data_IF_321869224787
#
_entry.id   IF_321869224787
#
_cell.length_a   1.000
_cell.length_b   1.000
_cell.length_c   1.000
_cell.angle_alpha   90.00
_cell.angle_beta   90.00
_cell.angle_gamma   90.00
#
_symmetry.space_group_name_H-M   'P 1'
#
loop_
_entity.id
_entity.type
_entity.pdbx_description
1 polymer ?
#
# COMPACT_ATOMS: atom_id res chain seq x y z
N UNK A 1 18.44 14.49 -10.90
CA UNK A 1 18.21 13.90 -9.17
C UNK A 1 17.43 13.24 -9.07
N UNK A 2 15.87 14.06 -8.89
CA UNK A 2 14.60 13.71 -7.90
C UNK A 2 14.28 12.62 -9.01
N UNK A 3 14.21 12.72 -10.45
CA UNK A 3 13.21 12.31 -11.14
C UNK A 3 14.12 10.74 -11.84
N UNK A 4 15.25 10.64 -10.91
CA UNK A 4 16.13 9.24 -10.95
C UNK A 4 15.35 8.42 -10.23
N UNK A 5 14.75 9.11 -9.26
CA UNK A 5 13.89 7.89 -8.46
C UNK A 5 12.86 7.19 -8.37
N UNK A 6 12.25 7.87 -9.75
CA UNK A 6 10.91 7.74 -9.90
C UNK A 6 10.17 6.31 -10.42
N UNK A 7 11.50 5.59 -10.87
CA UNK A 7 10.89 3.74 -11.45
C UNK A 7 12.31 2.92 -10.56
N UNK A 8 12.99 3.22 -9.80
CA UNK A 8 14.06 2.62 -9.04
C UNK A 8 13.71 2.66 -7.43
N UNK A 9 12.45 2.11 -7.33
CA UNK A 9 12.35 2.12 -5.69
C UNK A 9 12.96 0.62 -5.27
N UNK A 10 12.86 -0.15 -5.77
CA UNK A 10 13.31 -1.23 -5.58
C UNK A 10 14.98 -1.27 -5.02
N UNK A 11 15.59 -0.35 -5.64
CA UNK A 11 16.74 0.09 -5.71
C UNK A 11 17.24 0.91 -4.68
N UNK A 12 16.43 1.89 -4.64
CA UNK A 12 16.19 2.54 -3.35
C UNK A 12 16.24 2.10 -2.05
N UNK A 13 15.54 1.10 -1.93
CA UNK A 13 14.96 0.14 -0.75
C UNK A 13 16.41 -0.83 -0.37
N UNK A 14 17.31 -1.18 -1.34
CA UNK A 14 18.21 -1.48 -1.33
C UNK A 14 19.13 -0.52 -0.61
N UNK A 15 19.34 0.49 -1.21
CA UNK A 15 20.51 1.73 -0.88
C UNK A 15 20.00 2.11 0.83
N UNK A 16 18.65 1.65 1.23
CA UNK A 16 18.40 1.99 2.93
C UNK A 16 19.04 1.06 3.23
N UNK A 17 18.70 -0.08 2.60
CA UNK A 17 18.73 -1.37 3.57
C UNK A 17 20.45 -1.55 3.60
N UNK A 18 20.90 -1.17 2.71
CA UNK A 18 22.51 -1.49 2.78
C UNK A 18 23.84 -0.47 3.47
N UNK A 19 22.69 0.74 3.84
CA UNK A 19 23.43 1.76 4.54
C UNK A 19 24.11 3.13 3.48
N UNK A 20 24.00 2.51 2.23
CA UNK A 20 24.54 3.85 1.39
C UNK A 20 23.11 5.23 0.88
N UNK A 21 22.23 4.67 1.87
CA UNK A 21 20.95 5.90 1.61
C UNK A 21 20.81 5.56 2.91
N UNK A 22 21.78 6.79 3.90
CA UNK A 22 20.84 6.23 5.48
C UNK A 22 19.93 7.10 6.41
N UNK A 23 18.92 6.74 6.92
CA UNK A 23 18.01 6.69 7.76
C UNK A 23 18.04 8.66 7.98
N UNK A 24 19.09 9.32 8.34
CA UNK A 24 19.31 10.61 9.04
C UNK A 24 19.18 11.08 7.84
N UNK A 25 19.49 10.95 6.36
CA UNK A 25 19.92 11.23 5.28
C UNK A 25 18.57 11.71 4.52
N UNK A 26 17.93 10.51 4.62
CA UNK A 26 16.53 10.54 4.01
C UNK A 26 15.50 11.26 5.00
N UNK A 27 15.44 11.25 6.22
CA UNK A 27 14.63 12.56 7.00
C UNK A 27 14.82 13.81 7.29
N UNK A 28 16.62 13.97 6.41
CA UNK A 28 16.91 15.63 6.58
C UNK A 28 16.05 16.22 4.76
N UNK A 29 15.88 15.15 3.73
CA UNK A 29 15.63 15.56 3.01
C UNK A 29 14.30 15.61 2.31
N UNK A 30 13.42 14.21 2.96
CA UNK A 30 12.21 14.11 2.94
C UNK A 30 11.12 14.21 4.07
N UNK A 31 11.55 14.35 5.31
CA UNK A 31 10.93 14.30 6.62
C UNK A 31 11.43 12.88 7.34
N UNK A 32 10.79 13.16 8.78
CA UNK A 32 10.73 11.84 9.18
C UNK A 32 10.19 10.48 9.16
N UNK A 33 8.89 11.30 8.62
CA UNK A 33 7.80 9.95 8.53
C UNK A 33 8.42 9.40 7.47
N UNK A 34 8.56 9.84 5.97
CA UNK A 34 9.22 9.48 4.88
C UNK A 34 10.07 8.38 5.27
N UNK A 35 11.26 8.74 6.17
CA UNK A 35 12.80 7.68 6.24
C UNK A 35 12.23 6.91 7.38
N UNK A 36 11.00 6.79 8.21
CA UNK A 36 10.47 5.81 8.78
C UNK A 36 9.90 4.35 7.67
N UNK A 37 9.13 5.23 7.04
CA UNK A 37 8.28 4.30 5.95
C UNK A 37 9.28 3.74 5.32
N UNK A 38 10.47 4.29 4.63
CA UNK A 38 11.56 3.45 3.53
C UNK A 38 12.39 2.14 4.41
N UNK A 39 12.48 2.44 5.44
CA UNK A 39 13.39 1.86 6.66
C UNK A 39 12.83 0.56 6.69
N UNK A 40 10.95 0.94 7.24
CA UNK A 40 10.13 -0.12 7.40
C UNK A 40 9.95 -0.95 6.01
N UNK A 41 10.20 -0.78 4.84
CA UNK A 41 10.02 -1.12 3.50
C UNK A 41 11.23 -2.08 2.91
N UNK A 42 12.62 -1.37 3.44
CA UNK A 42 13.92 -1.89 3.28
C UNK A 42 13.71 -3.37 4.25
N UNK A 43 13.25 -3.01 5.28
CA UNK A 43 13.52 -4.49 6.02
C UNK A 43 12.30 -5.54 5.69
N UNK A 44 11.45 -5.12 4.97
CA UNK A 44 10.73 -6.17 3.88
C UNK A 44 11.17 -7.10 2.89
N UNK A 45 11.90 -6.11 2.27
CA UNK A 45 12.35 -6.74 1.01
C UNK A 45 13.83 -6.67 0.92
N UNK A 46 14.55 -6.38 2.09
CA UNK A 46 16.02 -6.79 2.06
C UNK A 46 15.99 -7.76 3.57
N UNK A 47 15.41 -7.20 4.41
CA UNK A 47 15.50 -8.07 5.57
C UNK A 47 15.66 -9.65 5.71
N UNK A 48 16.08 -9.81 7.03
CA UNK A 48 15.97 -11.50 7.13
C UNK A 48 14.07 -12.11 6.81
N UNK A 49 14.09 -13.05 6.36
CA UNK A 49 12.74 -13.62 6.25
C UNK A 49 13.10 -15.18 5.99
N UNK A 50 11.86 -15.78 6.23
CA UNK A 50 12.11 -17.53 5.93
C UNK A 50 11.89 -17.46 4.19
N UNK A 51 10.75 -16.50 4.00
CA UNK A 51 10.71 -16.64 1.98
C UNK A 51 11.75 -16.38 1.61
N UNK A 52 12.35 -16.43 1.66
CA UNK A 52 13.85 -16.07 1.09
C UNK A 52 13.88 -15.75 -0.56
N UNK A 53 13.36 -17.16 -1.34
CA UNK A 53 12.93 -17.03 -2.72
C UNK A 53 11.85 -16.14 -3.15
N UNK A 54 10.28 -16.27 -2.49
CA UNK A 54 9.45 -14.88 -2.99
C UNK A 54 9.77 -13.73 -2.23
N UNK A 55 10.73 -13.28 -1.53
CA UNK A 55 11.10 -12.04 -1.66
C UNK A 55 12.51 -11.50 -2.99
N UNK A 56 12.75 -12.00 -3.38
CA UNK A 56 13.71 -12.44 -4.61
C UNK A 56 12.51 -12.01 -5.34
N UNK A 57 12.07 -12.81 -5.45
CA UNK A 57 10.90 -12.88 -6.96
C UNK A 57 10.45 -11.59 -6.38
N UNK A 58 9.82 -10.76 -5.57
CA UNK A 58 8.91 -9.41 -5.65
C UNK A 58 10.10 -8.28 -5.85
N UNK A 59 11.67 -8.54 -5.92
CA UNK A 59 12.32 -7.59 -5.80
C UNK A 59 12.80 -7.59 -7.60
N UNK A 60 12.96 -8.49 -7.90
CA UNK A 60 12.98 -8.91 -9.61
C UNK A 60 11.47 -8.36 -10.41
N UNK A 61 10.32 -8.83 -9.61
CA UNK A 61 8.88 -8.23 -10.23
C UNK A 61 8.95 -6.84 -10.26
N UNK A 62 9.45 -6.11 -8.92
CA UNK A 62 9.30 -4.92 -8.23
C UNK A 62 10.13 -3.66 -9.17
N UNK A 63 11.29 -4.37 -10.52
CA UNK A 63 12.10 -3.72 -10.93
C UNK A 63 11.29 -3.12 -12.23
N UNK A 64 11.52 -1.58 -12.10
CA UNK A 64 10.98 0.09 -12.57
C UNK A 64 9.59 0.35 -11.67
N UNK A 65 9.62 -0.14 -10.51
CA UNK A 65 8.41 0.65 -10.19
C UNK A 65 9.14 1.86 -9.44
N UNK A 66 8.22 2.62 -9.18
CA UNK A 66 8.68 3.74 -7.88
C UNK A 66 8.60 3.11 -6.84
N UNK A 67 9.17 4.26 -5.88
CA UNK A 67 9.05 3.58 -4.42
C UNK A 67 7.51 3.69 -4.23
N UNK A 68 6.79 5.03 -4.47
CA UNK A 68 5.77 5.19 -4.63
C UNK A 68 4.69 4.19 -4.63
N UNK A 69 4.39 3.67 -6.13
CA UNK A 69 3.74 2.08 -6.23
C UNK A 69 4.39 1.05 -5.54
N UNK A 70 4.88 1.12 -4.69
CA UNK A 70 5.76 -0.09 -3.53
C UNK A 70 4.66 0.25 -2.58
N UNK A 71 4.98 1.51 -2.07
CA UNK A 71 4.23 2.03 -0.75
C UNK A 71 2.17 2.10 -1.29
N UNK A 72 2.11 1.75 -1.98
CA UNK A 72 0.76 1.69 -2.41
C UNK A 72 0.37 -0.24 -2.29
N UNK A 73 1.17 -0.89 -2.66
CA UNK A 73 1.34 -2.39 -3.00
C UNK A 73 1.21 -2.48 -1.61
N UNK A 74 2.18 -2.06 -0.74
CA UNK A 74 2.29 -2.46 0.68
C UNK A 74 1.27 -2.16 1.36
N UNK A 75 0.58 -0.95 1.06
CA UNK A 75 -0.76 -0.57 1.57
C UNK A 75 -2.00 -1.81 1.54
N UNK A 76 -1.39 -2.00 0.41
CA UNK A 76 -3.16 -2.89 0.01
C UNK A 76 -2.65 -4.35 0.74
N UNK A 77 -1.44 -5.07 0.58
CA UNK A 77 -1.14 -6.18 1.13
C UNK A 77 -1.80 -6.46 2.93
N UNK A 78 -1.88 -4.93 3.31
CA UNK A 78 -2.05 -5.04 4.84
C UNK A 78 -3.66 -5.54 5.09
N UNK A 79 -4.37 -5.07 3.75
CA UNK A 79 -5.80 -5.46 4.01
C UNK A 79 -6.11 -7.09 3.46
N UNK A 80 -4.96 -7.93 3.37
CA UNK A 80 -5.15 -9.27 3.00
C UNK A 80 -5.78 -9.97 4.53
N UNK A 81 -6.80 -10.97 4.10
CA UNK A 81 -7.70 -11.73 5.03
C UNK A 81 -7.23 -12.49 5.71
N UNK A 82 -6.79 -12.97 7.01
CA UNK A 82 -6.42 -14.08 7.36
C UNK A 82 -7.17 -14.97 6.81
N UNK A 83 -6.84 -16.06 6.28
CA UNK A 83 -7.57 -17.21 5.50
C UNK A 83 -7.76 -17.13 4.28
N UNK A 84 -6.92 -16.14 3.43
CA UNK A 84 -7.29 -16.04 2.13
C UNK A 84 -6.11 -17.32 1.45
N UNK A 85 -6.52 -17.58 0.13
CA UNK A 85 -5.71 -18.83 -0.68
C UNK A 85 -4.15 -18.01 -0.95
N UNK A 86 -3.78 -17.03 -0.65
CA UNK A 86 -2.72 -16.94 -0.98
C UNK A 86 -1.90 -16.08 0.64
N UNK A 87 -0.52 -16.40 0.76
CA UNK A 87 0.34 -15.71 1.84
C UNK A 87 0.14 -14.19 1.78
N UNK A 88 0.98 -13.50 2.32
CA UNK A 88 1.19 -12.00 1.96
C UNK A 88 2.56 -11.94 0.69
N UNK A 89 3.60 -13.10 1.17
CA UNK A 89 4.66 -12.97 0.36
C UNK A 89 4.11 -13.46 -0.96
N UNK A 90 3.71 -14.28 -1.03
CA UNK A 90 2.80 -14.68 -2.68
C UNK A 90 2.31 -13.35 -3.27
N UNK A 91 1.49 -12.84 -2.61
CA UNK A 91 0.49 -11.73 -3.03
C UNK A 91 1.75 -10.57 -3.62
N UNK A 92 2.70 -10.16 -2.84
CA UNK A 92 3.31 -9.69 -2.87
C UNK A 92 4.18 -9.65 -3.80
N UNK A 93 4.72 -10.95 -4.62
CA UNK A 93 5.16 -11.24 -6.08
C UNK A 93 4.03 -10.57 -6.81
N UNK A 94 3.25 -11.15 -6.65
CA UNK A 94 2.24 -11.04 -7.72
C UNK A 94 1.59 -9.33 -7.83
N UNK A 95 1.67 -8.35 -7.01
CA UNK A 95 1.47 -7.38 -6.83
C UNK A 95 2.77 -6.39 -7.15
N UNK A 96 4.15 -6.54 -6.86
CA UNK A 96 5.19 -6.11 -7.81
C UNK A 96 5.07 -6.64 -9.42
N UNK A 97 4.20 -7.75 -9.84
CA UNK A 97 4.40 -7.65 -11.36
C UNK A 97 3.49 -6.75 -11.82
N UNK A 98 3.09 -5.69 -11.23
CA UNK A 98 1.85 -5.15 -11.90
C UNK A 98 3.04 -3.78 -12.51
N UNK A 99 2.17 -3.11 -13.55
CA UNK A 99 2.77 -2.34 -14.19
C UNK A 99 1.37 -1.23 -14.68
N UNK A 100 2.17 -0.03 -15.25
CA UNK A 100 1.05 1.41 -15.51
C UNK A 100 1.69 2.54 -14.54
N UNK A 101 1.06 3.66 -14.53
CA UNK A 101 0.75 4.77 -13.60
C UNK A 101 0.97 4.29 -11.99
N UNK A 102 1.24 5.11 -11.09
CA UNK A 102 1.02 4.71 -9.61
C UNK A 102 -0.66 4.67 -9.60
N UNK A 103 -1.12 5.08 -9.82
CA UNK A 103 -2.87 5.13 -9.73
C UNK A 103 -3.05 3.84 -10.38
N UNK A 104 -2.71 3.66 -11.84
CA UNK A 104 -3.52 2.26 -11.75
C UNK A 104 -2.96 1.01 -10.98
N UNK A 105 -1.57 1.31 -10.38
CA UNK A 105 -1.09 0.16 -9.80
C UNK A 105 -2.09 0.06 -8.25
N UNK A 106 -2.48 1.27 -7.82
CA UNK A 106 -3.02 1.56 -6.69
C UNK A 106 -4.40 0.58 -6.80
N UNK A 107 -4.69 1.18 -7.84
CA UNK A 107 -6.39 0.36 -8.17
C UNK A 107 -6.32 -0.80 -8.26
N UNK A 108 -5.21 -1.68 -9.28
CA UNK A 108 -5.31 -3.02 -9.72
C UNK A 108 -4.83 -3.85 -8.01
N UNK A 109 -3.72 -3.36 -7.63
CA UNK A 109 -3.28 -3.67 -6.34
C UNK A 109 -5.20 -3.86 -5.26
N UNK A 110 -5.64 -2.86 -5.33
CA UNK A 110 -6.80 -3.03 -4.58
C UNK A 110 -7.48 -4.36 -4.63
N UNK A 111 -8.11 -4.26 -6.61
CA UNK A 111 -9.11 -5.00 -7.04
C UNK A 111 -8.11 -6.49 -6.53
N UNK A 112 -7.25 -7.02 -6.80
CA UNK A 112 -6.46 -8.24 -6.74
C UNK A 112 -6.13 -8.95 -5.11
N UNK A 113 -6.12 -7.80 -4.55
CA UNK A 113 -6.47 -8.18 -2.97
C UNK A 113 -7.65 -8.57 -2.32
N UNK A 114 -8.94 -7.23 -3.47
CA UNK A 114 -10.38 -8.05 -2.65
C UNK A 114 -10.82 -9.17 -3.60
N UNK A 115 -9.97 -9.69 -4.82
CA UNK A 115 -10.30 -11.07 -5.14
C UNK A 115 -9.88 -12.08 -4.69
N UNK A 116 -8.88 -12.64 -3.95
CA UNK A 116 -8.34 -13.26 -2.61
C UNK A 116 -9.80 -13.01 -1.72
N UNK A 117 -9.68 -12.01 -0.79
CA UNK A 117 -10.43 -11.53 0.51
C UNK A 117 -11.91 -12.13 -0.69
N UNK A 118 -12.48 -12.40 -1.34
CA UNK A 118 -13.89 -12.87 -1.35
C UNK A 118 -14.26 -14.30 -1.14
N UNK A 119 -13.02 -15.27 -1.44
CA UNK A 119 -12.73 -16.77 -1.28
C UNK A 119 -12.92 -16.74 0.31
N UNK A 120 -12.80 -15.92 1.18
CA UNK A 120 -12.41 -16.19 2.96
C UNK A 120 -13.93 -16.21 3.06
N UNK A 121 -14.28 -17.50 3.97
CA UNK A 121 -15.18 -17.35 4.74
C UNK A 121 -15.73 -16.22 5.56
N UNK A 122 -16.89 -15.97 5.60
CA UNK A 122 -17.23 -14.46 6.22
C UNK A 122 -16.40 -13.49 5.80
N UNK A 123 -15.98 -13.56 4.65
CA UNK A 123 -15.63 -12.17 3.97
C UNK A 123 -16.33 -10.92 3.93
N UNK A 124 -17.80 -11.00 4.31
CA UNK A 124 -19.08 -10.27 4.09
C UNK A 124 -18.64 -9.41 5.55
N UNK A 125 -19.13 -10.21 6.76
CA UNK A 125 -18.88 -9.94 8.29
C UNK A 125 -17.76 -9.12 8.98
N UNK A 126 -16.47 -10.04 8.05
CA UNK A 126 -15.11 -8.68 7.99
C UNK A 126 -15.38 -7.73 7.40
N UNK A 127 -16.11 -7.21 6.35
CA UNK A 127 -16.23 -5.87 5.91
C UNK A 127 -16.75 -5.00 6.52
N UNK A 128 -18.20 -5.79 6.75
CA UNK A 128 -19.06 -4.79 7.67
C UNK A 128 -18.66 -4.78 8.99
N UNK A 129 -17.78 -5.03 9.52
CA UNK A 129 -16.82 -4.31 10.38
C UNK A 129 -16.09 -3.42 11.05
N UNK A 130 -15.71 -3.51 9.37
CA UNK A 130 -14.96 -1.93 8.85
C UNK A 130 -15.64 -0.90 8.55
N UNK A 131 -17.05 -0.46 8.85
CA UNK A 131 -17.80 0.21 8.18
C UNK A 131 -17.73 1.53 9.55
N UNK A 132 -17.02 2.90 9.12
CA UNK A 132 -17.44 3.74 10.05
C UNK A 132 -17.76 5.28 8.90
N UNK A 133 -18.78 5.73 10.15
CA UNK A 133 -18.27 7.44 9.98
C UNK A 133 -17.81 8.09 10.96
N UNK A 134 -17.09 8.72 10.61
CA UNK A 134 -15.89 9.64 11.44
C UNK A 134 -16.50 11.08 10.94
N UNK A 135 -16.99 11.75 11.99
CA UNK A 135 -17.20 13.81 11.82
C UNK A 135 -16.19 14.07 12.28
N UNK A 136 -15.13 15.36 11.40
CA UNK A 136 -14.56 16.07 11.60
C UNK A 136 -15.42 17.40 12.52
N UNK A 137 -14.41 17.64 13.76
CA UNK A 137 -14.62 18.14 14.65
C UNK A 137 -14.98 20.07 14.33
N UNK A 138 -14.03 20.41 13.12
CA UNK A 138 -13.82 21.53 12.95
C UNK A 138 -15.01 22.07 12.25
N UNK A 139 -15.53 23.15 12.01
CA UNK A 139 -16.08 24.12 10.83
C UNK A 139 -15.41 24.38 10.04
N UNK A 140 -15.23 24.38 8.91
CA UNK A 140 -14.59 25.59 8.13
C UNK A 140 -15.03 26.84 7.99
N UNK A 141 -14.13 27.58 7.24
CA UNK A 141 -14.56 29.17 7.58
C UNK A 141 -15.81 29.56 7.00
N UNK A 142 -16.32 28.90 5.97
CA UNK A 142 -17.73 28.88 5.12
C UNK A 142 -18.84 28.26 6.14
N UNK A 143 -18.93 27.59 7.01
CA UNK A 143 -19.87 26.90 7.96
C UNK A 143 -20.04 25.87 7.78
N UNK A 144 -18.66 25.08 7.04
CA UNK A 144 -19.44 23.71 7.05
C UNK A 144 -18.36 22.86 7.45
N UNK A 145 -18.68 21.56 7.74
CA UNK A 145 -18.18 20.94 8.47
C UNK A 145 -18.31 19.09 7.24
N UNK A 146 -16.79 18.43 7.66
CA UNK A 146 -16.54 17.61 6.48
C UNK A 146 -17.06 16.24 7.56
N UNK A 147 -17.48 14.93 6.74
CA UNK A 147 -17.78 13.66 7.26
C UNK A 147 -16.95 12.97 6.22
N UNK A 148 -16.29 11.60 6.95
CA UNK A 148 -16.12 10.47 6.35
C UNK A 148 -16.47 9.33 6.62
N UNK A 149 -17.31 8.96 5.34
CA UNK A 149 -17.98 7.40 5.74
C UNK A 149 -17.32 6.50 4.61
N UNK A 150 -17.53 5.31 5.60
CA UNK A 150 -16.36 3.45 5.12
C UNK A 150 -18.25 3.09 4.78
N UNK A 151 -18.38 2.60 3.90
CA UNK A 151 -19.47 1.58 3.44
C UNK A 151 -19.29 0.61 2.54
N UNK A 152 -19.72 -0.46 1.87
CA UNK A 152 -19.88 -0.80 0.69
C UNK A 152 -20.03 -0.31 -0.49
N UNK A 153 -19.25 -0.90 -1.42
CA UNK A 153 -18.98 0.17 -2.76
C UNK A 153 -20.20 0.56 -2.78
N UNK A 154 -21.70 -0.42 -3.28
CA UNK A 154 -22.86 -0.47 -3.66
C UNK A 154 -23.69 0.93 -2.61
N UNK A 155 -23.36 0.83 -1.40
CA UNK A 155 -24.04 1.80 -0.69
C UNK A 155 -23.73 3.06 -0.88
N UNK A 156 -22.35 3.26 -0.71
CA UNK A 156 -21.41 4.47 -1.24
C UNK A 156 -21.96 5.10 -2.30
N UNK A 157 -21.91 4.37 -3.49
CA UNK A 157 -22.30 4.61 -5.05
C UNK A 157 -23.77 5.68 -4.66
N UNK A 158 -24.68 5.08 -3.84
CA UNK A 158 -26.17 4.82 -3.76
C UNK A 158 -26.11 6.77 -3.49
N UNK A 159 -25.39 6.93 -2.35
CA UNK A 159 -25.37 8.20 -1.14
C UNK A 159 -24.37 8.93 -2.32
N UNK A 160 -23.61 8.74 -2.92
CA UNK A 160 -23.21 10.02 -3.74
C UNK A 160 -23.67 10.40 -5.52
N UNK A 161 -24.77 9.14 -5.88
CA UNK A 161 -25.55 9.80 -6.72
C UNK A 161 -27.05 10.75 -6.16
N UNK A 162 -27.11 10.55 -4.86
CA UNK A 162 -28.36 10.79 -4.48
C UNK A 162 -27.94 12.90 -3.48
N UNK A 163 -26.64 12.69 -3.68
CA UNK A 163 -26.36 14.37 -3.13
C UNK A 163 -25.58 14.61 -4.26
#
# INVERSE_FOLDING_TARGET
MIEALGDQGVQTLEAVASGRLPRDTVSRLLGSSTAGTWVKMAGKYYGPTRYKKLQAAAREAGRGLSITSLERIEKHLRSLLRGASVTVEELRVDLCGLRGTVDEIDRAAAARVREHNRTVKDAAAKAYGKRALRGGKNTDALGMRTLTLTLPERQISHIIATL
#
